data_IF_306740767423
#
_entry.id   IF_306740767423
#
_cell.length_a   1.000
_cell.length_b   1.000
_cell.length_c   1.000
_cell.angle_alpha   90.00
_cell.angle_beta   90.00
_cell.angle_gamma   90.00
#
_symmetry.space_group_name_H-M   'P 1'
#
loop_
_entity.id
_entity.type
_entity.pdbx_description
1 polymer ?
#
# COMPACT_ATOMS: atom_id res chain seq x y z
N UNK A 1 56.53 8.18 -8.53
CA UNK A 1 55.15 7.53 -8.96
C UNK A 1 54.05 7.10 -8.71
N UNK A 2 54.44 7.05 -6.71
CA UNK A 2 53.41 6.23 -6.06
C UNK A 2 52.58 7.11 -5.40
N UNK A 3 53.06 8.62 -5.71
CA UNK A 3 52.54 9.65 -4.76
C UNK A 3 51.25 10.31 -5.77
N UNK A 4 51.35 10.02 -7.38
CA UNK A 4 50.55 10.64 -8.56
C UNK A 4 49.46 9.48 -7.86
N UNK A 5 49.36 8.46 -8.03
CA UNK A 5 48.20 6.93 -8.17
C UNK A 5 47.10 7.49 -6.83
N UNK A 6 48.14 7.80 -5.69
CA UNK A 6 47.12 8.33 -4.86
C UNK A 6 46.30 9.26 -4.86
N UNK A 7 46.95 10.03 -5.46
CA UNK A 7 46.13 11.59 -5.98
C UNK A 7 45.05 11.12 -6.85
N UNK A 8 45.19 10.34 -7.64
CA UNK A 8 44.21 10.01 -8.95
C UNK A 8 42.95 9.05 -7.72
N UNK A 9 43.63 8.17 -7.22
CA UNK A 9 42.50 7.34 -6.43
C UNK A 9 41.87 8.09 -5.46
N UNK A 10 42.39 9.26 -5.22
CA UNK A 10 41.64 10.70 -3.92
C UNK A 10 40.25 10.92 -4.55
N UNK A 11 41.06 11.59 -6.15
CA UNK A 11 39.81 12.14 -7.06
C UNK A 11 38.98 11.22 -7.75
N UNK A 12 39.31 10.16 -8.15
CA UNK A 12 38.29 8.97 -8.02
C UNK A 12 37.11 9.03 -7.13
N UNK A 13 37.51 8.85 -5.64
CA UNK A 13 36.84 8.51 -4.29
C UNK A 13 36.14 9.80 -4.65
N UNK A 14 36.21 10.88 -4.56
CA UNK A 14 35.79 12.36 -4.50
C UNK A 14 34.44 11.87 -5.51
N UNK A 15 34.79 11.76 -6.88
CA UNK A 15 33.65 11.70 -7.80
C UNK A 15 33.06 10.79 -7.57
N UNK A 16 32.90 9.71 -7.00
CA UNK A 16 31.92 8.67 -6.75
C UNK A 16 31.04 9.27 -5.56
N UNK A 17 31.36 10.17 -4.38
CA UNK A 17 30.83 10.84 -3.44
C UNK A 17 29.62 11.77 -4.01
N UNK A 18 30.48 12.47 -4.56
CA UNK A 18 29.29 13.33 -5.48
C UNK A 18 28.29 13.18 -6.43
N UNK A 19 28.40 11.61 -6.99
CA UNK A 19 26.90 11.09 -7.84
C UNK A 19 25.77 10.68 -6.92
N UNK A 20 25.07 12.03 -5.99
CA UNK A 20 24.29 11.45 -5.34
C UNK A 20 22.82 11.84 -6.43
N UNK A 21 22.35 11.51 -6.99
CA UNK A 21 21.67 11.83 -8.03
C UNK A 21 20.04 11.34 -7.11
N UNK A 22 19.54 12.28 -7.52
CA UNK A 22 17.72 12.46 -6.92
C UNK A 22 17.18 11.54 -7.76
N UNK A 23 16.43 10.23 -7.15
CA UNK A 23 15.68 9.42 -8.06
C UNK A 23 14.02 9.81 -7.92
N UNK A 24 13.45 9.56 -8.58
CA UNK A 24 12.33 9.31 -9.15
C UNK A 24 11.88 8.48 -9.11
N UNK A 25 10.43 7.84 -8.05
CA UNK A 25 9.44 6.74 -8.12
C UNK A 25 8.17 7.06 -8.47
N UNK A 26 7.78 6.22 -9.83
CA UNK A 26 6.36 6.32 -9.95
C UNK A 26 5.74 4.41 -9.37
N UNK A 27 5.01 4.50 -8.82
CA UNK A 27 3.80 3.77 -8.58
C UNK A 27 2.07 3.98 -8.70
N UNK A 28 1.54 3.08 -9.69
CA UNK A 28 0.40 2.63 -9.78
C UNK A 28 0.04 3.11 -11.11
N UNK A 29 -1.26 3.49 -11.39
CA UNK A 29 -1.56 4.37 -12.42
C UNK A 29 -1.63 5.72 -13.19
N UNK A 30 -0.98 5.89 -13.98
CA UNK A 30 -0.67 7.69 -14.42
C UNK A 30 -2.34 7.85 -14.16
N UNK A 31 -2.48 8.90 -13.51
CA UNK A 31 -3.92 9.73 -13.11
C UNK A 31 -3.88 10.85 -13.74
N UNK A 32 -4.24 11.34 -14.68
CA UNK A 32 -4.53 12.81 -15.20
C UNK A 32 -5.22 13.83 -14.75
N UNK A 33 -5.11 14.49 -13.83
CA UNK A 33 -5.70 15.31 -13.00
C UNK A 33 -6.78 16.10 -13.61
N UNK A 34 -6.20 16.80 -15.25
CA UNK A 34 -6.93 17.82 -16.00
C UNK A 34 -8.16 16.96 -16.53
N UNK A 35 -8.39 15.41 -16.56
CA UNK A 35 -9.29 14.79 -17.04
C UNK A 35 -10.74 14.94 -16.30
N UNK A 36 -11.91 15.17 -16.60
CA UNK A 36 -12.62 15.07 -16.64
C UNK A 36 -13.45 13.64 -16.61
N UNK A 37 -13.81 13.30 -15.02
CA UNK A 37 -14.10 11.62 -14.76
C UNK A 37 -15.63 12.01 -14.47
N UNK A 38 -16.12 12.85 -14.67
CA UNK A 38 -17.69 12.96 -14.84
C UNK A 38 -18.04 12.68 -16.38
N UNK A 39 -17.31 12.57 -17.06
CA UNK A 39 -17.69 11.99 -18.32
C UNK A 39 -18.03 10.60 -18.65
N UNK A 40 -17.25 10.12 -17.55
CA UNK A 40 -17.36 8.42 -17.92
C UNK A 40 -19.17 7.75 -16.69
N UNK A 41 -19.48 7.59 -17.61
CA UNK A 41 -20.70 6.83 -17.42
C UNK A 41 -21.24 5.53 -16.99
N UNK A 42 -19.84 4.51 -17.88
CA UNK A 42 -20.31 3.22 -16.98
C UNK A 42 -18.78 2.72 -17.44
N UNK A 43 -18.76 0.99 -15.98
CA UNK A 43 -18.12 0.39 -16.13
C UNK A 43 -16.95 -0.05 -17.11
N UNK A 44 -17.25 -0.15 -18.28
CA UNK A 44 -16.61 -0.35 -19.55
C UNK A 44 -15.72 0.95 -20.41
N UNK A 45 -16.56 2.27 -19.87
CA UNK A 45 -15.55 3.45 -20.27
C UNK A 45 -15.13 3.87 -19.27
N UNK A 46 -14.96 3.55 -17.95
CA UNK A 46 -13.85 3.78 -16.77
C UNK A 46 -12.66 2.64 -17.37
N UNK A 47 -12.88 1.61 -17.39
CA UNK A 47 -11.74 0.51 -18.02
C UNK A 47 -11.12 0.87 -18.68
N UNK A 48 -11.82 1.14 -20.23
CA UNK A 48 -11.26 1.38 -21.02
C UNK A 48 -10.50 2.57 -21.57
N UNK A 49 -10.69 3.96 -20.26
CA UNK A 49 -9.67 4.93 -20.27
C UNK A 49 -9.07 4.46 -19.41
N UNK A 50 -9.06 4.48 -18.84
CA UNK A 50 -8.18 4.04 -17.58
C UNK A 50 -7.54 2.93 -17.47
N UNK A 51 -8.11 1.90 -18.03
CA UNK A 51 -7.11 0.13 -18.04
C UNK A 51 -8.02 -0.02 -16.53
N UNK A 52 -7.35 -1.51 -16.37
CA UNK A 52 -8.21 -2.08 -15.35
C UNK A 52 -7.33 -1.30 -13.76
N UNK A 53 -8.44 -1.79 -12.86
CA UNK A 53 -8.36 -0.78 -11.88
C UNK A 53 -6.78 -1.32 -11.18
N UNK A 54 -6.67 -0.72 -10.27
CA UNK A 54 -5.50 -1.12 -8.95
C UNK A 54 -5.95 -2.16 -7.98
N UNK A 55 -7.24 -2.21 -7.71
CA UNK A 55 -8.09 -2.55 -6.98
C UNK A 55 -9.34 -2.80 -6.88
N UNK A 56 -10.44 -3.89 -6.85
CA UNK A 56 -11.47 -3.96 -6.90
C UNK A 56 -12.00 -4.27 -5.66
N UNK A 57 -13.43 -4.01 -5.17
CA UNK A 57 -13.98 -4.00 -4.35
C UNK A 57 -15.43 -4.66 -5.08
N UNK A 58 -15.49 -6.12 -4.85
CA UNK A 58 -16.78 -7.06 -5.47
C UNK A 58 -17.47 -6.77 -4.30
N UNK A 59 -18.05 -6.16 -3.02
CA UNK A 59 -19.06 -6.32 -2.44
C UNK A 59 -19.45 -4.84 -2.53
N UNK A 60 -18.71 -4.02 -2.50
CA UNK A 60 -18.93 -2.85 -2.56
C UNK A 60 -19.28 -1.87 -3.77
N UNK A 61 -19.26 -2.94 -5.11
CA UNK A 61 -18.90 -2.40 -6.72
C UNK A 61 -18.28 -1.16 -6.83
N UNK A 62 -16.91 -1.54 -6.36
CA UNK A 62 -16.28 -0.12 -6.16
C UNK A 62 -14.86 -0.16 -7.02
N UNK A 63 -14.25 0.70 -7.98
CA UNK A 63 -12.83 0.39 -8.39
C UNK A 63 -12.07 1.55 -7.97
N UNK A 64 -10.60 0.98 -7.59
CA UNK A 64 -9.94 2.11 -6.93
C UNK A 64 -8.93 2.31 -7.80
N UNK A 65 -8.74 3.24 -8.46
CA UNK A 65 -7.28 3.83 -9.51
C UNK A 65 -6.52 4.59 -8.25
N UNK A 66 -4.76 4.11 -8.45
CA UNK A 66 -4.09 4.63 -7.68
C UNK A 66 -2.62 4.75 -8.24
N UNK A 67 -2.39 6.06 -8.13
CA UNK A 67 -1.16 7.28 -8.34
C UNK A 67 -0.06 7.46 -6.82
N UNK A 68 1.33 7.30 -7.07
CA UNK A 68 1.82 7.99 -6.56
C UNK A 68 3.51 7.92 -7.15
N UNK A 69 3.77 9.78 -6.80
CA UNK A 69 4.86 9.97 -7.06
C UNK A 69 6.04 10.12 -5.87
N UNK A 70 6.97 9.58 -6.03
CA UNK A 70 8.15 9.45 -4.73
C UNK A 70 9.53 9.77 -5.19
N UNK A 71 10.24 10.64 -4.24
CA UNK A 71 11.20 11.21 -4.42
C UNK A 71 12.45 10.69 -3.69
N UNK A 72 13.14 9.93 -4.15
CA UNK A 72 14.60 9.60 -3.29
C UNK A 72 15.85 10.75 -3.42
N UNK A 73 16.11 11.10 -2.43
CA UNK A 73 17.36 11.93 -2.45
C UNK A 73 18.76 10.96 -1.99
N UNK A 74 18.33 9.53 -1.25
CA UNK A 74 18.99 9.03 -1.01
C UNK A 74 19.07 7.67 -0.33
N UNK A 75 19.54 6.59 -0.03
CA UNK A 75 18.87 5.44 0.67
C UNK A 75 17.86 5.52 1.74
N UNK A 76 18.26 6.67 2.56
CA UNK A 76 17.32 6.75 4.19
C UNK A 76 16.68 7.89 3.72
N UNK A 77 16.25 8.79 2.49
CA UNK A 77 15.68 9.74 2.87
C UNK A 77 14.52 9.89 1.64
N UNK A 78 13.69 9.45 1.98
CA UNK A 78 12.58 9.53 0.61
C UNK A 78 11.10 10.13 1.13
N UNK A 79 10.58 10.98 -0.19
CA UNK A 79 9.31 11.53 0.63
C UNK A 79 8.15 11.29 -0.88
N UNK A 80 7.14 11.44 -0.56
CA UNK A 80 5.75 11.20 -1.11
C UNK A 80 5.64 12.55 -1.42
N UNK A 81 6.42 12.86 -2.90
CA UNK A 81 5.26 14.00 -3.22
C UNK A 81 4.15 14.90 -3.97
N UNK A 82 3.61 12.95 -4.52
CA UNK A 82 2.23 13.55 -4.66
C UNK A 82 1.65 11.97 -4.57
N UNK A 83 0.14 11.60 -3.85
CA UNK A 83 -0.36 10.99 -4.14
C UNK A 83 -1.51 11.33 -4.62
N UNK A 84 -2.36 10.21 -5.51
CA UNK A 84 -3.71 10.66 -5.80
C UNK A 84 -4.50 9.00 -5.97
N UNK A 85 -5.86 9.03 -5.33
CA UNK A 85 -6.23 7.92 -5.76
C UNK A 85 -8.08 8.48 -5.98
N UNK A 86 -8.65 7.78 -6.99
CA UNK A 86 -9.42 7.39 -7.46
C UNK A 86 -10.41 6.45 -7.06
N UNK A 87 -11.89 6.74 -6.62
CA UNK A 87 -12.99 5.62 -6.43
C UNK A 87 -14.30 5.87 -7.20
N UNK A 88 -14.32 5.11 -8.10
CA UNK A 88 -15.76 4.69 -8.56
C UNK A 88 -16.25 4.09 -7.80
N UNK A 89 -17.79 4.28 -7.67
CA UNK A 89 -18.90 3.77 -7.23
C UNK A 89 -20.04 3.12 -8.62
N UNK A 90 -20.50 2.13 -8.21
CA UNK A 90 -21.16 2.04 -9.32
C UNK A 90 -22.30 0.97 -9.46
N UNK A 91 -23.23 1.17 -9.87
CA UNK A 91 -24.55 0.86 -9.51
C UNK A 91 -24.72 -0.58 -9.79
N UNK A 92 -25.90 -1.64 -9.76
CA UNK A 92 -25.69 -3.24 -10.35
C UNK A 92 -25.54 -3.02 -11.73
N UNK A 93 -26.41 -2.15 -12.62
CA UNK A 93 -26.39 -1.93 -13.73
C UNK A 93 -25.34 -1.44 -14.22
N UNK A 94 -24.19 -1.30 -13.86
CA UNK A 94 -22.36 -1.27 -13.95
C UNK A 94 -22.67 0.03 -14.39
N UNK A 95 -23.17 1.26 -14.23
CA UNK A 95 -23.62 2.66 -14.35
C UNK A 95 -22.87 3.22 -13.46
N UNK A 96 -21.70 4.20 -13.46
CA UNK A 96 -21.57 4.73 -12.45
C UNK A 96 -22.44 5.99 -11.84
N UNK A 97 -22.41 5.73 -10.25
CA UNK A 97 -23.19 6.14 -9.26
C UNK A 97 -22.17 7.40 -8.76
N UNK A 98 -21.38 7.39 -8.94
CA UNK A 98 -20.27 8.31 -8.13
C UNK A 98 -18.82 8.29 -8.34
N UNK A 99 -18.46 9.30 -8.20
CA UNK A 99 -16.26 8.92 -7.86
C UNK A 99 -16.26 9.92 -7.13
N UNK A 100 -15.14 9.52 -6.33
CA UNK A 100 -14.28 10.82 -5.39
C UNK A 100 -13.06 10.14 -5.58
N UNK A 101 -12.26 11.87 -5.73
CA UNK A 101 -11.12 11.74 -5.75
C UNK A 101 -10.45 12.60 -4.20
N UNK A 102 -8.96 11.43 -3.78
CA UNK A 102 -8.53 11.60 -2.99
C UNK A 102 -6.96 12.33 -3.23
N UNK A 103 -6.39 13.08 -2.44
CA UNK A 103 -4.98 13.46 -2.56
C UNK A 103 -4.44 13.19 -1.49
N UNK A 104 -2.91 13.82 -1.36
CA UNK A 104 -2.09 13.57 -0.43
C UNK A 104 -2.71 14.45 0.71
N UNK A 105 -3.05 15.52 0.81
CA UNK A 105 -3.71 16.43 1.85
C UNK A 105 -4.66 15.89 2.18
N UNK A 106 -5.49 14.85 2.09
CA UNK A 106 -6.74 14.58 2.17
C UNK A 106 -6.32 13.00 3.16
N UNK A 107 -4.83 13.02 3.29
CA UNK A 107 -4.27 11.75 3.77
C UNK A 107 -4.66 11.75 5.48
N UNK A 108 -5.37 11.26 6.14
CA UNK A 108 -5.50 10.45 7.59
C UNK A 108 -4.31 9.70 7.87
N UNK A 109 -3.52 9.87 9.03
CA UNK A 109 -2.95 9.21 9.95
C UNK A 109 -3.61 8.30 10.81
N UNK A 110 -3.35 6.95 10.38
CA UNK A 110 -3.60 5.89 11.03
C UNK A 110 -2.88 5.85 12.28
N UNK A 111 -3.35 5.93 13.56
CA UNK A 111 -2.70 5.32 14.90
C UNK A 111 -3.23 4.29 15.02
N UNK A 112 -2.25 3.13 14.99
CA UNK A 112 -2.47 1.84 15.15
C UNK A 112 -2.90 1.87 16.68
N UNK A 113 -4.13 1.58 17.53
CA UNK A 113 -4.48 1.68 18.90
C UNK A 113 -3.51 0.56 19.31
N UNK A 114 -3.02 0.24 20.16
CA UNK A 114 -2.09 -0.40 20.70
C UNK A 114 -3.16 -1.64 22.00
N UNK A 115 -3.87 -1.38 22.03
CA UNK A 115 -5.28 -1.44 22.62
C UNK A 115 -5.54 -3.64 22.57
N UNK A 116 -4.42 -4.37 23.18
CA UNK A 116 -4.95 -5.49 22.96
C UNK A 116 -6.12 -5.98 23.42
N UNK A 117 -7.06 -6.29 22.76
CA UNK A 117 -8.60 -6.99 22.92
C UNK A 117 -7.53 -8.20 24.26
N UNK A 118 -8.26 -8.33 25.71
CA UNK A 118 -8.25 -8.85 26.43
C UNK A 118 -9.00 -10.04 25.99
N UNK A 119 -8.16 -11.14 25.06
CA UNK A 119 -8.87 -12.32 25.19
C UNK A 119 -8.49 -13.56 26.46
N UNK A 120 -10.20 -13.67 27.11
CA UNK A 120 -10.27 -14.11 28.38
C UNK A 120 -10.23 -15.86 27.76
N UNK A 121 -8.86 -16.07 26.81
CA UNK A 121 -8.67 -17.26 26.55
C UNK A 121 -7.50 -17.59 27.50
N UNK A 122 -7.84 -18.80 28.26
CA UNK A 122 -7.41 -19.33 29.52
C UNK A 122 -5.79 -19.49 28.59
N UNK A 123 -4.82 -18.99 29.12
CA UNK A 123 -3.26 -18.94 29.11
C UNK A 123 -2.82 -20.50 29.13
N UNK A 124 -2.86 -21.32 28.11
CA UNK A 124 -2.19 -22.39 28.19
C UNK A 124 -0.92 -22.16 28.25
N UNK A 125 -0.38 -22.64 29.04
CA UNK A 125 1.01 -22.67 29.81
C UNK A 125 1.75 -23.16 28.02
N UNK A 126 3.26 -22.57 28.39
CA UNK A 126 3.89 -23.06 27.18
C UNK A 126 3.89 -24.50 27.26
N UNK A 127 4.40 -25.39 27.88
CA UNK A 127 4.46 -27.14 28.02
C UNK A 127 3.27 -27.59 27.59
N UNK A 128 1.87 -27.13 27.80
CA UNK A 128 0.78 -27.53 27.02
C UNK A 128 0.37 -26.64 26.04
N UNK A 129 1.04 -25.71 25.01
CA UNK A 129 1.24 -25.58 23.97
C UNK A 129 1.78 -26.54 23.13
N UNK A 130 2.98 -27.01 23.33
CA UNK A 130 3.60 -28.31 23.20
C UNK A 130 3.26 -29.27 23.22
N UNK A 131 2.80 -29.90 24.52
CA UNK A 131 2.24 -31.02 24.49
C UNK A 131 1.08 -31.82 24.27
N UNK A 132 0.09 -30.71 24.28
CA UNK A 132 -1.44 -30.30 24.86
C UNK A 132 -2.01 -31.07 23.13
N UNK A 133 -1.47 -31.77 22.73
CA UNK A 133 -2.09 -32.40 21.73
C UNK A 133 -2.53 -33.66 21.54
N UNK A 134 -2.28 -34.93 22.52
CA UNK A 134 -2.83 -35.96 23.40
C UNK A 134 -4.06 -36.04 24.18
N UNK A 135 -5.12 -36.30 23.78
CA UNK A 135 -5.92 -37.02 24.40
C UNK A 135 -6.64 -35.79 25.95
N UNK A 136 -8.25 -35.21 25.23
CA UNK A 136 -9.14 -35.00 26.50
C UNK A 136 -10.18 -35.48 25.29
N UNK A 137 -10.33 -36.99 25.47
CA UNK A 137 -11.87 -37.44 24.93
C UNK A 137 -12.94 -36.69 26.04
N UNK A 138 -13.71 -35.57 25.70
CA UNK A 138 -14.91 -35.30 26.68
C UNK A 138 -15.52 -36.18 26.64
N UNK A 139 -16.22 -36.99 27.96
CA UNK A 139 -16.78 -37.34 28.10
C UNK A 139 -18.19 -36.82 27.71
N UNK A 140 -19.40 -37.52 27.01
CA UNK A 140 -21.03 -37.10 26.91
C UNK A 140 -21.45 -37.46 27.78
N UNK A 141 -21.64 -36.41 29.13
CA UNK A 141 -22.51 -36.62 30.20
C UNK A 141 -23.70 -36.42 29.37
N UNK A 142 -24.50 -37.60 29.41
CA UNK A 142 -26.07 -37.83 28.49
C UNK A 142 -26.62 -37.75 30.42
N UNK A 143 -27.61 -37.18 30.70
CA UNK A 143 -28.04 -37.10 31.73
C UNK A 143 -29.78 -37.29 31.34
N UNK A 144 -30.30 -38.36 32.02
CA UNK A 144 -31.63 -38.96 31.52
C UNK A 144 -32.72 -37.96 31.77
#
# INVERSE_FOLDING_TARGET
MFKYLKVIFFILMLFIILSCVETKSYSGKLIDENFNYDSLLNKNQVTSKLGQPNFVDPIENKYYYYFEKRIYKNIFDSRIEKRTMIVFNFEENENVQSFNQYNLNQEQQITFIKDRTKNNLVERGVIEKIFGGVNKTESLNTSP
#
